data_IF_728248975845
#
_entry.id   IF_728248975845
#
_cell.length_a   1.000
_cell.length_b   1.000
_cell.length_c   1.000
_cell.angle_alpha   90.00
_cell.angle_beta   90.00
_cell.angle_gamma   90.00
#
_symmetry.space_group_name_H-M   'P 1'
#
loop_
_entity.id
_entity.type
_entity.pdbx_description
1 polymer ?
#
# COMPACT_ATOMS: atom_id res chain seq x y z
N UNK A 1 -4.96 -27.58 -12.96
CA UNK A 1 -5.63 -27.23 -13.84
C UNK A 1 -7.16 -28.23 -12.82
N UNK A 2 -7.26 -27.17 -12.23
CA UNK A 2 -8.87 -27.60 -11.36
C UNK A 2 -10.03 -26.26 -11.19
N UNK A 3 -10.65 -26.72 -12.46
CA UNK A 3 -12.02 -25.90 -12.22
C UNK A 3 -12.36 -25.86 -11.36
N UNK A 4 -12.84 -24.62 -10.68
CA UNK A 4 -14.02 -23.94 -9.49
C UNK A 4 -15.12 -23.87 -9.89
N UNK A 5 -16.28 -24.17 -9.70
CA UNK A 5 -17.96 -24.11 -9.86
C UNK A 5 -17.89 -23.02 -8.07
N UNK A 6 -18.95 -21.57 -9.06
CA UNK A 6 -19.20 -21.24 -8.52
C UNK A 6 -21.11 -21.10 -7.69
N UNK A 7 -21.27 -21.44 -6.64
CA UNK A 7 -22.39 -21.36 -6.30
C UNK A 7 -23.46 -19.86 -6.19
N UNK A 8 -24.03 -19.36 -7.02
CA UNK A 8 -25.10 -18.36 -6.89
C UNK A 8 -25.90 -18.54 -6.30
N UNK A 9 -26.03 -18.28 -4.46
CA UNK A 9 -27.36 -17.73 -4.01
C UNK A 9 -27.80 -16.08 -3.56
N UNK A 10 -28.48 -15.13 -4.43
CA UNK A 10 -28.65 -13.78 -4.24
C UNK A 10 -30.24 -14.13 -3.58
N UNK A 11 -29.92 -13.02 -2.79
CA UNK A 11 -31.56 -12.66 -1.47
C UNK A 11 -31.86 -11.13 -1.97
N UNK A 12 -33.07 -11.47 -2.85
CA UNK A 12 -33.88 -10.69 -3.08
C UNK A 12 -34.26 -9.78 -1.61
N UNK A 13 -34.33 -8.72 -1.03
CA UNK A 13 -34.70 -8.02 -0.13
C UNK A 13 -36.63 -7.29 -1.26
N UNK A 14 -37.72 -8.32 -0.49
CA UNK A 14 -38.29 -6.86 -0.84
C UNK A 14 -38.95 -6.42 0.21
N UNK A 15 -38.82 -4.76 0.34
CA UNK A 15 -39.88 -4.31 1.16
C UNK A 15 -41.02 -4.24 0.84
N UNK A 16 -42.31 -4.72 1.85
CA UNK A 16 -43.50 -4.70 1.56
C UNK A 16 -44.24 -3.22 2.22
N UNK A 17 -44.38 -2.39 1.08
CA UNK A 17 -45.01 -1.58 2.08
C UNK A 17 -46.92 -0.91 1.13
N UNK A 18 -47.20 -1.34 2.32
CA UNK A 18 -48.67 -1.22 2.64
C UNK A 18 -48.75 0.44 1.91
N UNK A 19 -49.90 0.11 1.02
CA UNK A 19 -51.04 1.16 0.23
C UNK A 19 -50.93 2.70 -0.11
N UNK A 20 -51.64 3.19 -0.73
CA UNK A 20 -51.77 4.52 -1.37
C UNK A 20 -50.89 4.93 -2.36
N UNK A 21 -51.43 4.95 -3.17
CA UNK A 21 -52.18 5.98 -4.62
C UNK A 21 -50.77 7.39 -4.41
N UNK A 22 -49.76 7.06 -4.80
CA UNK A 22 -49.13 8.28 -5.72
C UNK A 22 -48.23 7.11 -7.03
N UNK A 23 -48.24 7.98 -8.16
CA UNK A 23 -47.03 7.19 -9.12
C UNK A 23 -45.98 7.81 -8.38
N UNK A 24 -44.84 6.75 -7.79
CA UNK A 24 -43.48 7.19 -7.24
C UNK A 24 -43.23 6.45 -8.73
N UNK A 25 -41.62 7.42 -9.05
CA UNK A 25 -40.69 6.97 -9.99
C UNK A 25 -40.10 6.16 -9.27
N UNK A 26 -39.82 4.82 -9.54
CA UNK A 26 -39.00 3.77 -8.61
C UNK A 26 -37.99 3.89 -9.34
N UNK A 27 -37.03 4.79 -8.35
CA UNK A 27 -35.30 4.62 -8.14
C UNK A 27 -34.93 3.40 -7.82
N UNK A 28 -35.08 2.85 -8.62
CA UNK A 28 -34.32 1.06 -8.04
C UNK A 28 -32.81 1.75 -7.11
N UNK A 29 -32.61 1.17 -6.47
CA UNK A 29 -31.11 1.43 -6.03
C UNK A 29 -30.74 0.12 -5.26
N UNK A 30 -29.33 0.00 -6.33
CA UNK A 30 -28.57 -1.15 -6.15
C UNK A 30 -27.90 -1.10 -5.15
N UNK A 31 -28.01 -1.86 -4.14
CA UNK A 31 -27.25 -2.13 -2.89
C UNK A 31 -26.59 -3.43 -3.31
N UNK A 32 -25.13 -3.33 -2.94
CA UNK A 32 -24.09 -4.45 -3.13
C UNK A 32 -23.56 -4.98 -1.96
N UNK A 33 -24.06 -6.21 -1.07
CA UNK A 33 -23.53 -7.14 -0.30
C UNK A 33 -23.05 -8.19 -0.87
N UNK A 34 -21.24 -8.07 -0.44
CA UNK A 34 -20.60 -9.16 -1.02
C UNK A 34 -20.29 -10.24 0.70
N UNK A 35 -20.41 -10.91 0.36
CA UNK A 35 -20.29 -12.19 0.86
C UNK A 35 -19.15 -13.13 1.26
N UNK A 36 -18.14 -13.45 0.20
CA UNK A 36 -17.47 -14.22 0.28
C UNK A 36 -15.79 -13.68 -0.85
N UNK A 37 -14.77 -13.23 -0.73
CA UNK A 37 -13.98 -12.88 -1.38
C UNK A 37 -12.37 -14.11 -1.32
N UNK A 38 -11.62 -14.38 -2.43
CA UNK A 38 -10.68 -15.51 -2.41
C UNK A 38 -9.46 -14.73 -3.35
N UNK A 39 -8.90 -14.44 -2.71
CA UNK A 39 -7.33 -13.89 -2.37
C UNK A 39 -6.87 -14.83 -3.17
N UNK A 40 -5.54 -14.93 -4.50
CA UNK A 40 -5.19 -15.49 -4.81
C UNK A 40 -3.62 -15.90 -3.30
N UNK A 41 -3.22 -16.99 -3.59
CA UNK A 41 -2.26 -17.34 -2.04
C UNK A 41 -0.77 -16.87 -2.13
N UNK A 42 -0.45 -16.15 -2.99
CA UNK A 42 1.02 -15.33 -3.56
C UNK A 42 0.79 -14.10 -3.23
N UNK A 43 -0.10 -13.25 -3.36
CA UNK A 43 -0.73 -12.08 -3.34
C UNK A 43 -1.40 -11.63 -1.76
N UNK A 44 -1.89 -12.76 -1.06
CA UNK A 44 -2.44 -12.37 0.40
C UNK A 44 -0.81 -11.94 1.01
N UNK A 45 0.22 -12.47 1.01
CA UNK A 45 1.63 -12.02 1.29
C UNK A 45 1.51 -10.63 0.74
N UNK A 46 0.71 -9.89 0.11
CA UNK A 46 0.70 -8.33 -0.10
C UNK A 46 0.13 -7.58 0.75
N UNK A 47 -1.18 -8.31 1.28
CA UNK A 47 -2.01 -7.71 1.98
C UNK A 47 -1.42 -7.54 3.81
N UNK A 48 -1.10 -9.35 3.60
CA UNK A 48 0.03 -8.98 5.07
C UNK A 48 1.09 -8.56 5.35
N UNK A 49 1.84 -8.06 4.48
CA UNK A 49 3.18 -7.40 4.51
C UNK A 49 3.49 -6.14 4.06
N UNK A 50 2.57 -5.84 3.21
CA UNK A 50 2.24 -4.31 2.28
C UNK A 50 2.03 -3.38 3.08
N UNK A 51 2.53 -2.24 3.68
CA UNK A 51 2.20 -0.86 4.40
C UNK A 51 1.97 0.11 3.69
N UNK A 52 0.31 0.19 4.19
CA UNK A 52 -0.27 1.35 2.93
C UNK A 52 -0.52 2.84 3.60
N UNK A 53 0.05 3.52 2.84
CA UNK A 53 -0.20 5.17 3.17
C UNK A 53 -0.99 6.20 2.11
N UNK A 54 -1.91 7.35 2.76
CA UNK A 54 -2.27 8.16 2.43
C UNK A 54 -2.30 9.16 2.78
N UNK A 55 -2.02 10.33 2.38
CA UNK A 55 -2.01 12.04 2.62
C UNK A 55 -3.42 12.34 2.92
N UNK A 56 -4.94 11.67 2.49
CA UNK A 56 -6.25 12.14 2.78
C UNK A 56 -6.67 11.27 3.97
N UNK A 57 -7.65 11.93 4.53
CA UNK A 57 -8.56 11.49 5.77
C UNK A 57 -8.92 9.84 4.95
N UNK A 58 -9.15 9.11 5.49
CA UNK A 58 -9.42 8.05 5.61
C UNK A 58 -10.77 7.25 5.34
N UNK A 59 -11.42 8.50 4.91
CA UNK A 59 -13.17 7.86 4.03
C UNK A 59 -12.88 8.34 3.15
N UNK A 60 -11.82 8.90 1.86
CA UNK A 60 -12.00 9.12 0.57
C UNK A 60 -11.54 8.05 -0.09
N UNK A 61 -12.44 7.57 -1.13
CA UNK A 61 -11.61 6.51 -2.16
C UNK A 61 -10.43 6.88 -2.78
N UNK A 62 -9.59 5.68 -2.75
CA UNK A 62 -8.41 5.86 -3.48
C UNK A 62 -8.44 5.18 -4.65
N UNK A 63 -8.50 5.40 -5.66
CA UNK A 63 -8.57 4.20 -6.92
C UNK A 63 -7.33 4.18 -7.11
N UNK A 64 -6.04 4.54 -6.68
CA UNK A 64 -4.87 4.42 -7.65
C UNK A 64 -3.72 3.59 -6.27
N UNK A 65 -3.29 2.90 -6.22
CA UNK A 65 -2.19 2.08 -5.61
C UNK A 65 -1.03 2.09 -5.95
N UNK A 66 -0.08 2.59 -5.83
CA UNK A 66 1.21 2.18 -5.85
C UNK A 66 2.00 1.61 -5.06
N UNK A 67 2.22 0.42 -5.43
CA UNK A 67 3.19 -0.55 -4.41
C UNK A 67 4.71 -0.35 -5.06
N UNK A 68 5.13 -0.15 -3.81
CA UNK A 68 6.70 -0.12 -3.97
C UNK A 68 7.43 -0.88 -3.09
N UNK A 69 8.12 -2.19 -3.99
CA UNK A 69 8.71 -2.90 -3.90
C UNK A 69 10.43 -2.07 -4.00
N UNK A 70 11.26 -2.51 -2.68
CA UNK A 70 12.25 -1.87 -2.46
C UNK A 70 13.34 -2.42 -2.11
N UNK A 71 14.56 -3.07 -2.66
CA UNK A 71 15.75 -3.47 -1.66
C UNK A 71 15.83 -2.37 -0.63
N UNK A 72 16.27 -2.29 0.85
CA UNK A 72 16.61 -1.74 1.96
C UNK A 72 17.82 -1.48 2.09
N UNK A 73 18.94 -2.48 1.34
CA UNK A 73 19.94 -2.39 1.32
C UNK A 73 20.72 -1.72 0.29
N UNK A 74 20.27 -1.47 -0.79
CA UNK A 74 20.52 -0.75 -1.77
C UNK A 74 20.14 0.98 -1.75
N UNK A 75 20.86 1.88 -2.05
CA UNK A 75 20.89 3.74 -1.88
C UNK A 75 20.12 3.63 -2.93
N UNK A 76 19.18 3.09 -4.05
CA UNK A 76 18.44 3.44 -5.01
C UNK A 76 17.08 2.81 -4.22
N UNK A 77 17.09 2.32 -3.42
CA UNK A 77 15.37 1.77 -2.95
C UNK A 77 15.35 2.26 -2.11
N UNK A 78 16.36 3.21 -1.19
CA UNK A 78 15.60 4.16 -0.37
C UNK A 78 15.61 5.51 -0.83
N UNK A 79 16.24 6.03 -1.55
CA UNK A 79 15.63 7.22 -2.82
C UNK A 79 14.49 7.19 -2.79
N UNK A 80 14.43 6.26 -3.69
CA UNK A 80 12.87 5.63 -4.23
C UNK A 80 11.58 5.70 -3.24
N UNK A 81 12.12 4.71 -1.94
CA UNK A 81 11.18 5.32 -0.84
C UNK A 81 10.82 6.74 -0.71
N UNK A 82 12.03 7.94 -0.46
CA UNK A 82 11.86 9.18 -0.15
C UNK A 82 10.93 9.79 -1.21
N UNK A 83 11.03 9.51 -2.79
CA UNK A 83 9.81 9.88 -3.43
C UNK A 83 8.78 9.72 -3.33
N UNK A 84 8.48 8.05 -3.16
CA UNK A 84 6.90 7.77 -2.74
C UNK A 84 6.69 8.61 -1.66
N UNK A 85 7.52 8.99 -0.28
CA UNK A 85 7.21 10.07 0.62
C UNK A 85 6.79 11.46 0.08
N UNK A 86 7.79 12.24 -0.66
CA UNK A 86 7.22 13.30 -1.34
C UNK A 86 6.24 13.32 -1.96
N UNK A 87 6.33 12.23 -2.58
CA UNK A 87 4.23 12.31 -3.26
C UNK A 87 3.62 12.33 -2.65
N UNK A 88 3.32 11.85 -1.42
CA UNK A 88 2.36 11.95 -0.61
C UNK A 88 2.58 13.50 0.40
N UNK A 89 3.51 13.68 0.43
CA UNK A 89 3.46 15.12 1.04
C UNK A 89 3.14 16.18 0.16
N UNK A 90 3.22 16.20 -1.05
CA UNK A 90 2.77 16.98 -1.80
C UNK A 90 1.28 16.80 -2.02
N UNK A 91 0.78 15.33 -2.03
CA UNK A 91 -0.63 15.46 -1.52
C UNK A 91 -1.58 14.93 -2.73
N UNK A 92 -1.30 13.73 -2.95
CA UNK A 92 -2.35 13.07 -4.02
C UNK A 92 -3.75 12.85 -3.19
N UNK A 93 -4.66 13.26 -3.70
CA UNK A 93 -6.02 12.88 -3.50
C UNK A 93 -6.54 11.50 -3.98
N UNK A 94 -6.32 11.05 -5.21
CA UNK A 94 -6.30 9.46 -5.87
C UNK A 94 -6.01 8.52 -5.43
N UNK A 95 -4.78 8.46 -4.96
CA UNK A 95 -3.78 7.52 -4.55
C UNK A 95 -3.48 7.03 -2.97
N UNK A 96 -2.93 6.34 -3.20
CA UNK A 96 -2.12 5.62 -1.77
C UNK A 96 -0.83 4.82 -2.49
N UNK A 97 0.21 5.09 -1.19
CA UNK A 97 1.02 4.11 -1.42
C UNK A 97 1.32 3.12 -0.81
N UNK A 98 1.63 1.73 -1.62
CA UNK A 98 2.04 0.61 -0.67
C UNK A 98 3.66 0.89 -0.67
N UNK A 99 3.89 0.06 0.60
CA UNK A 99 5.38 -0.55 0.48
C UNK A 99 5.30 -1.87 0.95
N UNK A 100 6.72 -2.72 -0.19
CA UNK A 100 6.69 -4.02 0.28
C UNK A 100 9.06 -3.83 0.16
N UNK A 101 8.97 -4.38 1.25
CA UNK A 101 10.75 -4.32 1.51
C UNK A 101 11.08 -5.81 1.00
N UNK A 102 12.21 -5.67 0.80
CA UNK A 102 13.02 -6.66 0.15
C UNK A 102 14.59 -6.56 0.84
N UNK A 103 15.12 -7.62 1.37
CA UNK A 103 16.66 -7.29 1.97
C UNK A 103 17.47 -8.49 0.93
N UNK A 104 18.74 -7.95 0.76
CA UNK A 104 19.99 -8.86 0.13
C UNK A 104 20.82 -9.42 1.21
N UNK A 105 21.71 -9.87 0.60
CA UNK A 105 22.87 -10.90 1.63
C UNK A 105 23.72 -9.69 2.17
N UNK A 106 23.21 -8.34 2.24
CA UNK A 106 24.18 -7.34 3.32
C UNK A 106 23.19 -6.86 4.45
N UNK A 107 21.83 -7.59 4.65
CA UNK A 107 20.79 -6.73 5.38
C UNK A 107 21.48 -7.07 6.55
N UNK A 108 21.59 -6.00 7.53
CA UNK A 108 21.94 -6.01 8.92
C UNK A 108 21.09 -5.59 10.05
N UNK A 109 21.23 -5.46 11.08
CA UNK A 109 20.15 -5.14 12.33
C UNK A 109 19.61 -3.64 12.49
N UNK A 110 20.64 -2.71 11.41
CA UNK A 110 19.92 -1.59 11.33
C UNK A 110 19.25 -1.40 9.84
N UNK A 111 19.48 -2.22 9.06
CA UNK A 111 18.34 -2.23 8.07
C UNK A 111 16.58 -2.94 8.39
N UNK A 112 16.98 -4.17 9.39
CA UNK A 112 16.08 -4.92 10.04
C UNK A 112 15.40 -3.61 11.01
N UNK A 113 15.97 -3.22 11.95
CA UNK A 113 14.99 -1.47 12.79
C UNK A 113 14.58 -0.86 11.66
N UNK A 114 15.20 -0.49 11.05
CA UNK A 114 14.46 1.09 10.05
C UNK A 114 12.91 0.04 9.64
N UNK A 115 13.01 -1.02 8.84
CA UNK A 115 11.97 -1.66 8.38
C UNK A 115 11.07 -1.65 9.76
N UNK A 116 11.41 -2.16 10.89
CA UNK A 116 10.53 -2.25 11.91
C UNK A 116 9.60 -1.01 12.47
N UNK A 117 10.79 0.00 12.15
CA UNK A 117 10.40 1.65 12.73
C UNK A 117 9.30 2.00 11.90
N UNK A 118 9.13 1.61 10.36
CA UNK A 118 8.25 2.11 9.39
C UNK A 118 7.08 1.59 9.58
N UNK A 119 7.12 0.46 9.75
CA UNK A 119 5.41 -0.49 10.53
C UNK A 119 5.35 0.33 11.91
N UNK A 120 5.80 0.65 12.99
CA UNK A 120 5.56 0.68 13.97
C UNK A 120 4.79 2.21 13.51
N UNK A 121 5.91 3.08 12.98
CA UNK A 121 4.94 4.52 13.04
C UNK A 121 3.94 4.12 11.93
N UNK A 122 3.48 3.79 11.21
CA UNK A 122 2.07 3.54 11.12
C UNK A 122 1.09 3.32 11.71
N UNK A 123 1.58 1.84 12.93
CA UNK A 123 0.16 1.86 13.92
C UNK A 123 0.35 2.80 14.75
N UNK A 124 1.57 3.85 15.36
CA UNK A 124 1.35 4.91 16.09
C UNK A 124 0.87 6.06 15.14
N UNK A 125 1.33 6.47 14.36
CA UNK A 125 1.13 7.96 13.66
C UNK A 125 0.26 7.87 12.81
N UNK A 126 -0.66 7.33 12.11
CA UNK A 126 -1.74 7.05 11.07
C UNK A 126 -2.36 8.23 10.83
N UNK A 127 -2.73 9.26 12.29
CA UNK A 127 -3.98 10.51 12.26
C UNK A 127 -2.81 11.76 12.39
N UNK A 128 -1.24 11.62 12.29
CA UNK A 128 -0.09 12.37 12.81
C UNK A 128 -0.16 13.38 11.78
N UNK A 129 -0.20 14.70 11.67
CA UNK A 129 0.22 15.55 10.31
C UNK A 129 1.21 15.19 9.90
N UNK A 130 2.81 15.15 10.92
CA UNK A 130 4.12 15.41 10.39
C UNK A 130 4.61 13.62 10.52
N UNK A 131 3.58 12.98 10.33
CA UNK A 131 4.12 11.20 10.32
C UNK A 131 4.82 11.39 8.77
N UNK A 132 4.73 11.50 7.72
CA UNK A 132 5.10 11.33 6.13
C UNK A 132 6.28 12.40 6.67
N UNK A 133 6.62 13.48 7.00
CA UNK A 133 8.34 14.18 7.53
C UNK A 133 9.00 13.55 8.52
N UNK A 134 8.65 12.64 9.05
CA UNK A 134 9.09 11.93 9.80
C UNK A 134 9.82 10.91 9.27
N UNK A 135 9.09 9.94 8.41
CA UNK A 135 9.42 9.11 7.52
C UNK A 135 10.34 9.10 6.70
N UNK A 136 10.17 10.60 5.58
CA UNK A 136 11.29 10.79 5.36
C UNK A 136 12.43 11.13 5.46
N UNK A 137 12.64 12.12 6.76
CA UNK A 137 13.53 12.44 7.34
C UNK A 137 14.35 11.29 7.47
N UNK A 138 13.57 10.04 8.27
CA UNK A 138 14.53 8.98 8.78
C UNK A 138 14.91 7.97 7.63
N UNK A 139 14.58 8.11 6.31
CA UNK A 139 14.67 7.56 5.34
C UNK A 139 16.34 7.85 4.79
N UNK A 140 16.16 9.48 4.96
CA UNK A 140 17.32 10.26 4.47
C UNK A 140 18.11 9.87 5.67
N UNK A 141 18.19 9.99 7.07
CA UNK A 141 19.18 10.07 7.90
C UNK A 141 19.79 8.12 8.01
N UNK A 142 18.84 6.90 7.18
CA UNK A 142 19.32 5.93 7.24
C UNK A 142 20.04 5.76 6.32
N UNK A 143 19.68 6.45 4.77
CA UNK A 143 20.36 6.97 3.76
C UNK A 143 22.26 7.11 3.77
N UNK A 144 22.22 8.58 4.28
CA UNK A 144 23.28 9.03 4.92
C UNK A 144 24.52 7.78 5.81
N UNK A 145 23.80 7.68 6.97
CA UNK A 145 24.51 6.79 8.13
C UNK A 145 24.66 5.62 7.81
N UNK A 146 23.60 4.85 6.79
CA UNK A 146 23.82 3.12 7.27
C UNK A 146 23.88 2.67 6.23
N UNK A 147 23.91 3.71 4.90
CA UNK A 147 24.05 2.98 3.55
C UNK A 147 25.55 3.50 2.43
N UNK A 148 25.16 4.91 2.64
CA UNK A 148 26.57 5.92 1.99
C UNK A 148 27.70 5.84 2.87
N UNK A 149 27.67 5.73 3.87
CA UNK A 149 29.17 6.18 5.20
C UNK A 149 29.51 4.73 5.49
N UNK A 150 30.75 4.71 5.24
CA UNK A 150 31.71 3.43 5.71
C UNK A 150 31.51 2.84 6.57
N UNK A 151 31.73 1.55 6.98
CA UNK A 151 31.15 0.87 8.36
C UNK A 151 31.53 1.22 9.61
N UNK A 152 32.96 2.19 9.39
CA UNK A 152 33.84 2.19 10.27
C UNK A 152 33.32 2.70 11.64
N UNK A 153 32.46 3.46 11.67
CA UNK A 153 32.27 4.71 12.21
C UNK A 153 30.79 4.70 12.91
N UNK A 154 29.82 3.07 12.68
CA UNK A 154 28.81 3.31 12.76
C UNK A 154 28.44 3.17 14.38
N UNK A 155 27.43 4.39 14.38
CA UNK A 155 27.19 4.59 16.14
C UNK A 155 26.74 3.25 16.63
N UNK A 156 27.10 2.67 17.44
CA UNK A 156 25.88 1.37 18.29
C UNK A 156 24.56 1.65 18.33
N UNK A 157 23.80 0.43 18.41
CA UNK A 157 22.17 0.28 18.55
C UNK A 157 21.32 1.69 19.02
N UNK A 158 22.06 1.58 20.39
CA UNK A 158 21.61 2.85 21.21
C UNK A 158 21.86 3.68 20.79
N UNK A 159 22.38 4.38 20.33
CA UNK A 159 22.71 5.82 19.15
C UNK A 159 21.73 6.00 18.21
N UNK A 160 21.33 5.10 17.73
CA UNK A 160 20.63 4.99 16.56
C UNK A 160 19.46 5.19 16.83
N UNK A 161 18.42 4.47 18.21
CA UNK A 161 17.71 4.41 19.23
C UNK A 161 17.22 6.02 19.74
N UNK A 162 18.47 6.37 19.83
CA UNK A 162 18.21 8.11 20.26
C UNK A 162 18.23 8.78 19.60
N UNK A 163 18.99 8.47 18.21
CA UNK A 163 18.48 9.27 17.02
C UNK A 163 17.20 9.83 16.32
N UNK A 164 16.60 8.55 16.58
CA UNK A 164 15.27 8.34 16.27
C UNK A 164 14.16 8.93 17.23
N UNK A 165 14.62 8.96 18.48
CA UNK A 165 13.70 9.43 19.46
C UNK A 165 14.01 10.76 18.67
N UNK A 166 14.83 11.69 18.63
CA UNK A 166 15.36 12.81 19.15
C UNK A 166 14.10 13.41 17.62
N UNK A 167 14.46 12.51 16.64
CA UNK A 167 13.58 12.87 15.31
C UNK A 167 12.03 12.83 15.24
N UNK A 168 12.00 11.76 16.31
CA UNK A 168 10.66 11.78 16.19
C UNK A 168 9.54 12.74 16.87
N UNK A 169 10.62 13.04 18.31
CA UNK A 169 10.07 14.14 19.04
C UNK A 169 10.51 15.75 18.26
N UNK A 170 11.15 16.00 17.61
CA UNK A 170 10.98 16.80 16.60
C UNK A 170 9.77 17.14 15.65
N UNK A 171 9.87 15.57 15.46
CA UNK A 171 7.91 16.03 14.98
C UNK A 171 7.02 15.37 15.00
N UNK A 172 6.88 15.65 16.26
CA UNK A 172 5.62 15.93 17.66
C UNK A 172 5.00 14.29 17.78
N UNK A 173 6.01 13.09 17.49
CA UNK A 173 5.98 11.60 17.35
C UNK A 173 5.67 11.24 18.89
N UNK A 174 5.04 10.16 18.97
CA UNK A 174 5.41 9.53 20.37
C UNK A 174 6.25 8.66 20.69
N UNK A 175 7.72 9.42 21.18
CA UNK A 175 9.03 8.58 20.98
C UNK A 175 9.49 7.63 21.52
N UNK A 176 8.99 7.88 23.40
CA UNK A 176 9.13 6.95 23.99
C UNK A 176 8.36 5.87 23.70
N UNK A 177 7.03 5.26 23.17
CA UNK A 177 6.51 4.11 22.30
C UNK A 177 7.65 3.68 21.57
N UNK A 178 8.00 4.43 20.72
CA UNK A 178 9.13 3.88 19.81
C UNK A 178 10.60 3.35 20.22
N UNK A 179 11.05 4.29 21.41
CA UNK A 179 12.30 3.75 22.32
C UNK A 179 11.46 2.26 22.58
N UNK A 180 11.18 2.14 23.38
CA UNK A 180 9.69 0.95 23.98
C UNK A 180 10.25 -0.25 22.67
N UNK A 181 9.66 -0.27 21.74
CA UNK A 181 9.57 -1.36 20.53
C UNK A 181 10.65 -1.31 20.08
N UNK A 182 12.21 -0.78 19.75
CA UNK A 182 13.13 -0.82 19.36
C UNK A 182 13.90 -1.38 20.51
N UNK A 183 13.83 -0.96 21.74
CA UNK A 183 14.70 -1.82 22.51
C UNK A 183 13.96 -3.74 22.81
N UNK A 184 13.13 -4.24 22.53
CA UNK A 184 11.99 -5.06 23.30
C UNK A 184 12.65 -5.72 21.24
N UNK A 185 13.39 -5.43 20.44
CA UNK A 185 13.21 -5.94 18.82
C UNK A 185 13.38 -6.96 18.68
N UNK A 186 12.75 -8.22 18.17
CA UNK A 186 13.34 -8.94 17.85
C UNK A 186 13.71 -9.34 16.28
N UNK A 187 14.56 -9.88 15.51
CA UNK A 187 14.86 -10.09 14.15
C UNK A 187 14.14 -10.76 13.51
N UNK A 188 13.73 -11.94 13.98
CA UNK A 188 13.08 -12.94 13.44
C UNK A 188 11.86 -12.87 12.53
N UNK A 189 10.99 -11.95 12.77
CA UNK A 189 9.57 -11.52 12.34
C UNK A 189 10.00 -10.28 11.47
N UNK A 190 10.76 -9.79 11.31
CA UNK A 190 11.16 -8.79 10.05
C UNK A 190 12.06 -9.57 9.08
N UNK A 191 12.96 -10.56 9.49
CA UNK A 191 13.38 -11.04 8.91
C UNK A 191 12.28 -12.10 7.65
N UNK A 192 11.61 -12.92 8.52
CA UNK A 192 10.65 -13.86 7.19
C UNK A 192 9.67 -12.88 7.23
N UNK A 193 9.44 -11.51 7.32
CA UNK A 193 8.63 -11.07 6.26
C UNK A 193 9.48 -10.22 4.85
N UNK A 194 11.23 -10.21 5.48
CA UNK A 194 11.67 -9.63 4.22
C UNK A 194 11.56 -11.18 3.20
N UNK A 195 11.84 -12.17 4.25
CA UNK A 195 12.33 -13.11 2.63
C UNK A 195 10.80 -13.65 2.08
N UNK A 196 9.68 -13.84 2.68
CA UNK A 196 8.50 -13.59 1.86
C UNK A 196 8.13 -12.56 0.70
N UNK A 197 8.62 -11.41 1.17
CA UNK A 197 8.49 -10.09 0.36
C UNK A 197 9.35 -10.68 -1.04
N UNK A 198 10.25 -11.01 -1.00
CA UNK A 198 11.43 -11.64 -1.59
C UNK A 198 10.76 -12.84 -2.78
N UNK A 199 10.46 -13.95 -2.03
CA UNK A 199 9.79 -15.20 -2.75
C UNK A 199 8.26 -14.59 -3.58
N UNK A 200 8.26 -13.49 -3.09
CA UNK A 200 6.94 -12.88 -3.95
C UNK A 200 7.40 -12.10 -5.12
N UNK A 201 8.38 -11.75 -4.62
CA UNK A 201 9.13 -10.57 -6.20
C UNK A 201 9.65 -11.29 -7.23
N UNK A 202 10.53 -12.74 -6.48
CA UNK A 202 11.37 -13.55 -7.62
C UNK A 202 10.10 -14.58 -8.32
N UNK A 203 8.79 -14.93 -7.62
CA UNK A 203 7.80 -15.28 -8.93
C UNK A 203 6.92 -14.20 -9.29
N UNK A 204 7.05 -13.14 -9.25
CA UNK A 204 5.92 -12.00 -9.90
C UNK A 204 7.09 -11.50 -11.25
N UNK A 205 7.93 -11.07 -10.88
CA UNK A 205 9.17 -10.24 -11.49
C UNK A 205 10.29 -11.36 -12.32
N UNK A 206 10.27 -12.89 -11.96
CA UNK A 206 11.22 -13.47 -12.41
C UNK A 206 12.20 -13.09 -12.03
N UNK A 207 13.70 -13.42 -13.37
CA UNK A 207 15.02 -12.78 -13.22
C UNK A 207 15.54 -11.45 -12.78
N UNK A 208 14.39 -10.79 -12.20
CA UNK A 208 14.26 -8.91 -12.38
C UNK A 208 14.19 -8.69 -10.47
N UNK A 209 14.44 -10.06 -9.99
CA UNK A 209 14.16 -10.31 -8.32
C UNK A 209 15.43 -9.06 -7.90
N UNK A 210 15.48 -8.32 -7.21
CA UNK A 210 16.81 -7.36 -7.26
C UNK A 210 16.77 -5.59 -7.52
N UNK A 211 15.98 -5.78 -8.10
CA UNK A 211 15.63 -4.29 -8.73
C UNK A 211 14.39 -3.70 -7.86
N UNK A 212 14.58 -2.22 -7.58
CA UNK A 212 13.34 -1.34 -7.02
C UNK A 212 12.17 -1.22 -8.09
N UNK A 213 10.99 -1.63 -7.53
CA UNK A 213 9.93 -1.69 -8.41
C UNK A 213 8.70 -1.12 -8.47
N UNK A 214 7.64 -0.58 -9.10
CA UNK A 214 6.88 0.51 -8.95
C UNK A 214 5.32 -0.46 -9.47
N UNK A 215 4.17 -1.03 -8.46
CA UNK A 215 3.15 -1.61 -9.19
C UNK A 215 2.50 -0.63 -9.22
N UNK A 216 1.93 0.27 -10.33
CA UNK A 216 0.38 0.94 -10.06
C UNK A 216 -0.64 0.25 -10.82
N UNK A 217 -1.63 -0.17 -9.77
CA UNK A 217 -2.45 -0.85 -10.32
C UNK A 217 -2.50 -2.15 -10.69
N UNK A 218 -1.53 -3.31 -10.13
CA UNK A 218 -0.98 -4.14 -10.84
C UNK A 218 -0.40 -3.76 -12.31
N UNK A 219 0.22 -2.79 -12.31
CA UNK A 219 1.15 -2.30 -13.58
C UNK A 219 2.58 -1.81 -12.90
N UNK A 220 3.21 -3.12 -14.21
CA UNK A 220 4.97 -2.96 -13.38
C UNK A 220 5.63 -1.65 -13.73
N UNK A 221 6.27 -1.01 -13.27
CA UNK A 221 7.42 0.11 -13.83
C UNK A 221 8.83 -0.01 -12.89
N UNK A 222 9.91 -0.16 -13.77
CA UNK A 222 10.92 -0.56 -13.13
C UNK A 222 11.98 1.03 -14.07
N UNK A 223 11.74 1.36 -12.31
CA UNK A 223 12.67 2.42 -12.75
C UNK A 223 13.97 2.26 -13.25
N UNK A 224 14.72 2.82 -14.28
CA UNK A 224 15.93 2.83 -15.04
C UNK A 224 17.62 2.96 -14.79
N UNK A 225 16.52 4.21 -13.78
CA UNK A 225 17.98 4.18 -12.56
C UNK A 225 17.53 5.25 -11.40
N UNK A 226 19.00 5.49 -10.46
CA UNK A 226 18.40 5.76 -9.14
C UNK A 226 17.92 7.38 -9.06
N UNK A 227 17.88 8.11 -10.16
CA UNK A 227 17.89 9.57 -9.86
C UNK A 227 16.83 10.09 -10.96
N UNK A 228 16.39 8.96 -12.35
CA UNK A 228 15.21 9.69 -13.09
C UNK A 228 13.83 9.81 -12.61
N UNK A 229 13.39 8.72 -11.66
CA UNK A 229 12.21 8.75 -10.68
C UNK A 229 11.64 9.25 -9.81
N UNK A 230 10.86 10.24 -10.04
CA UNK A 230 10.84 10.93 -9.24
C UNK A 230 9.39 11.35 -8.33
N UNK A 231 9.18 12.06 -7.45
CA UNK A 231 7.59 12.45 -7.08
C UNK A 231 6.75 12.63 -8.37
N UNK A 232 7.10 14.18 -9.33
CA UNK A 232 6.63 14.38 -10.42
C UNK A 232 6.11 13.32 -11.40
N UNK A 233 6.61 11.85 -11.42
CA UNK A 233 6.52 10.95 -12.38
C UNK A 233 5.55 9.98 -11.87
N UNK A 234 4.87 9.67 -10.79
CA UNK A 234 4.65 9.41 -9.59
C UNK A 234 2.64 10.18 -10.38
N UNK A 235 2.84 11.30 -9.69
CA UNK A 235 1.64 12.13 -10.39
C UNK A 235 1.25 12.15 -11.44
N UNK A 236 2.23 11.85 -12.53
CA UNK A 236 2.08 11.36 -13.83
C UNK A 236 1.10 10.06 -13.90
N UNK A 237 1.78 8.56 -13.28
CA UNK A 237 1.30 7.49 -13.65
C UNK A 237 0.21 7.52 -12.80
N UNK A 238 -0.38 8.49 -11.23
CA UNK A 238 -1.37 8.26 -11.28
C UNK A 238 -2.79 9.36 -12.04
N UNK A 239 -2.59 10.09 -13.19
CA UNK A 239 -3.26 10.53 -13.61
C UNK A 239 -3.54 9.74 -15.18
N UNK A 240 -2.23 8.85 -15.39
CA UNK A 240 -2.68 8.14 -16.73
C UNK A 240 -3.46 6.42 -16.59
N UNK A 241 -3.14 6.61 -15.17
CA UNK A 241 -3.68 5.24 -14.42
C UNK A 241 -5.67 5.36 -14.46
N UNK A 242 -5.78 6.48 -13.74
CA UNK A 242 -6.80 7.11 -13.54
C UNK A 242 -7.90 7.35 -14.83
N UNK A 243 -7.15 8.03 -15.85
CA UNK A 243 -7.87 8.78 -17.37
C UNK A 243 -7.88 7.53 -17.92
N UNK A 244 -6.75 6.16 -17.86
CA UNK A 244 -7.51 4.78 -19.13
C UNK A 244 -7.73 4.32 -18.31
N UNK A 245 -7.50 3.69 -17.15
CA UNK A 245 -8.17 2.62 -16.34
C UNK A 245 -9.39 2.34 -15.25
N UNK A 246 -9.01 3.50 -14.21
CA UNK A 246 -9.75 4.00 -13.23
C UNK A 246 -11.36 4.47 -13.28
N UNK A 247 -11.17 5.99 -13.90
CA UNK A 247 -12.31 6.41 -14.16
C UNK A 247 -13.46 5.78 -13.81
N UNK A 248 -13.88 5.03 -14.75
CA UNK A 248 -14.70 4.32 -15.06
C UNK A 248 -15.21 3.58 -13.93
N UNK A 249 -14.58 2.61 -12.98
CA UNK A 249 -14.63 1.83 -12.20
C UNK A 249 -15.32 2.88 -10.78
N UNK A 250 -14.68 3.82 -10.32
CA UNK A 250 -14.79 5.29 -9.49
C UNK A 250 -16.11 5.54 -10.10
N UNK A 251 -17.05 5.80 -10.98
CA UNK A 251 -18.02 6.38 -11.12
C UNK A 251 -19.03 5.21 -11.17
N UNK A 252 -18.82 3.96 -11.51
CA UNK A 252 -19.50 2.85 -10.67
C UNK A 252 -19.23 2.78 -9.49
N UNK A 253 -18.33 3.18 -8.53
CA UNK A 253 -18.32 2.57 -7.08
C UNK A 253 -19.05 3.93 -6.51
N UNK A 254 -18.84 5.20 -7.00
CA UNK A 254 -19.51 5.82 -6.65
C UNK A 254 -21.21 6.16 -6.68
N UNK A 255 -21.72 5.40 -7.67
CA UNK A 255 -22.70 5.67 -7.71
C UNK A 255 -23.85 4.28 -7.10
N UNK A 256 -22.79 3.56 -6.99
CA UNK A 256 -23.44 2.16 -5.74
C UNK A 256 -23.65 2.56 -4.23
N UNK A 257 -24.66 2.48 -3.67
CA UNK A 257 -24.67 2.45 -1.89
C UNK A 257 -24.31 1.24 -1.45
N UNK A 258 -22.83 1.48 -0.53
CA UNK A 258 -22.37 0.17 0.02
C UNK A 258 -23.21 -0.12 1.28
N UNK A 259 -23.71 -0.88 1.90
CA UNK A 259 -23.45 -1.94 3.19
C UNK A 259 -22.39 -2.56 3.69
N UNK A 260 -21.86 -1.74 4.72
CA UNK A 260 -21.15 -2.77 5.92
C UNK A 260 -19.66 -3.14 4.93
N UNK A 261 -19.58 -2.15 3.92
CA UNK A 261 -18.02 -2.14 3.40
C UNK A 261 -17.76 -0.78 2.64
N UNK A 262 -16.43 -0.97 3.36
CA UNK A 262 -15.48 0.76 3.43
C UNK A 262 -15.10 0.30 1.24
N UNK A 263 -15.44 1.79 0.47
CA UNK A 263 -15.01 1.59 -0.97
C UNK A 263 -13.64 1.85 -1.14
N UNK A 264 -12.96 2.18 -0.24
CA UNK A 264 -11.40 2.21 -0.19
C UNK A 264 -10.91 0.74 0.21
N UNK A 265 -11.56 0.55 0.97
CA UNK A 265 -11.33 -1.49 0.93
C UNK A 265 -11.25 -1.98 -0.22
N UNK A 266 -12.64 -1.72 -1.14
CA UNK A 266 -12.80 -2.84 -2.06
C UNK A 266 -11.31 -2.24 -3.33
N UNK A 267 -11.11 -0.82 -2.86
CA UNK A 267 -9.83 -0.53 -3.76
C UNK A 267 -8.72 -0.70 -3.68
N UNK A 268 -8.60 -1.48 -2.61
CA UNK A 268 -7.36 -1.57 -1.43
C UNK A 268 -7.01 -3.00 -2.25
N UNK A 269 -7.97 -3.84 -2.25
CA UNK A 269 -7.49 -5.59 -2.81
C UNK A 269 -7.57 -5.44 -3.88
N UNK A 270 -8.77 -4.84 -4.96
CA UNK A 270 -8.86 -5.23 -6.12
C UNK A 270 -8.29 -5.07 -7.32
N UNK A 271 -7.35 -3.60 -6.76
CA UNK A 271 -6.45 -3.11 -7.75
C UNK A 271 -5.13 -3.73 -7.40
N UNK A 272 -4.32 -4.56 -6.51
CA UNK A 272 -3.09 -5.07 -6.16
C UNK A 272 -3.15 -6.61 -6.92
N UNK A 273 -4.71 -7.27 -6.90
CA UNK A 273 -4.28 -8.33 -7.56
C UNK A 273 -4.96 -8.84 -9.18
N UNK A 274 -4.76 -7.70 -10.13
CA UNK A 274 -5.38 -7.98 -11.21
C UNK A 274 -4.79 -7.35 -11.90
N UNK A 275 -3.17 -7.85 -12.56
CA UNK A 275 -3.16 -7.92 -13.57
C UNK A 275 -3.58 -8.91 -14.02
N UNK A 276 -3.93 -9.97 -14.13
CA UNK A 276 -4.80 -10.62 -14.60
C UNK A 276 -6.53 -10.79 -15.11
N UNK A 277 -7.07 -10.04 -14.46
CA UNK A 277 -8.66 -10.23 -13.83
C UNK A 277 -9.56 -9.46 -15.15
N UNK A 278 -8.26 -8.47 -15.85
CA UNK A 278 -9.01 -7.26 -16.85
C UNK A 278 -8.80 -8.43 -18.29
N UNK A 279 -8.08 -9.76 -18.14
CA UNK A 279 -8.63 -10.94 -19.42
C UNK A 279 -9.57 -11.75 -19.18
N UNK A 280 -9.97 -11.69 -17.67
CA UNK A 280 -11.20 -13.12 -17.39
C UNK A 280 -12.02 -12.35 -16.95
N UNK A 281 -13.29 -12.49 -17.56
CA UNK A 281 -15.01 -11.97 -17.18
C UNK A 281 -14.95 -10.54 -16.81
N UNK A 282 -16.00 -10.46 -17.20
CA UNK A 282 -17.05 -9.01 -17.57
C UNK A 282 -17.82 -9.45 -16.14
N UNK A 283 -17.52 -8.86 -14.85
CA UNK A 283 -18.77 -8.69 -13.61
C UNK A 283 -19.80 -8.32 -14.91
N UNK A 284 -20.69 -8.92 -15.21
CA UNK A 284 -22.03 -8.65 -16.00
C UNK A 284 -22.85 -8.05 -15.06
N UNK A 285 -22.53 -6.46 -14.27
CA UNK A 285 -23.73 -6.53 -13.36
C UNK A 285 -24.89 -5.47 -14.54
N UNK A 286 -25.78 -7.18 -14.27
CA UNK A 286 -27.10 -6.96 -15.11
C UNK A 286 -28.01 -5.74 -14.61
N UNK A 287 -27.88 -4.49 -15.50
CA UNK A 287 -29.48 -4.24 -15.60
C UNK A 287 -30.58 -4.88 -15.90
N UNK A 288 -31.50 -5.23 -14.93
CA UNK A 288 -32.24 -5.16 -14.91
C UNK A 288 -33.41 -4.15 -15.10
N UNK A 289 -34.18 -3.63 -16.24
CA UNK A 289 -35.09 -2.41 -16.63
C UNK A 289 -36.36 -3.00 -16.02
#
# INVERSE_FOLDING_TARGET
MEDFELSEDIVTVKEEGEGSGAVKEETAQTVVVIEHWSIPTHWSLVLSFGLFLSNAAMDDLKPVTHLFAVDITLASGIKLLCQGFNYLIEGSKDARVGLLFSGNHTTNLFSLLFVKLLYECMVLCTHKKNALNFLDQLSSVYLQKYILTSPVGVDGTQAFIDEICKLAESNGLPYESFRSSLSEFSADEVKSHLSEAEKFLSTALGSESGVNVIFTNGRVTCPIDEGTFLSVDLHLLESIELKKRTKHIVEIIEEVKWEDVDPDMLTRFHFIFTPSLMSCGYYVMSRYN
#
